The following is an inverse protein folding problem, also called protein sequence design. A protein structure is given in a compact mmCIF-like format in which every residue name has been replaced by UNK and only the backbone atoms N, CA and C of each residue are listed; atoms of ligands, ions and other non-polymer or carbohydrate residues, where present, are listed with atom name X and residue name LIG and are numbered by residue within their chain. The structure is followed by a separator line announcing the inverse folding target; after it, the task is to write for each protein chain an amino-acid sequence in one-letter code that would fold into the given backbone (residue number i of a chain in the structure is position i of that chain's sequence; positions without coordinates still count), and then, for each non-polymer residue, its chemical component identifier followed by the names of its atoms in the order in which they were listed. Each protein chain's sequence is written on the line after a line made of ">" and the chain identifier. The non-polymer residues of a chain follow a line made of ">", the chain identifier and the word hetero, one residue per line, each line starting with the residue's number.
data_IF_465273841996
#
_entry.id   IF_465273841996
#
_cell.length_a   1.000
_cell.length_b   1.000
_cell.length_c   1.000
_cell.angle_alpha   90.00
_cell.angle_beta   90.00
_cell.angle_gamma   90.00
#
_symmetry.space_group_name_H-M   'P 1'
#
loop_
_entity.id
_entity.type
_entity.pdbx_description
1 polymer ?
#
# COMPACT_ATOMS: atom_id res chain seq x y z
N UNK A 1 -21.61 -1.88 17.42
CA UNK A 1 -20.16 -2.92 16.95
C UNK A 1 -20.64 -3.77 15.98
N UNK A 2 -20.09 -3.63 15.15
CA UNK A 2 -20.00 -4.53 13.74
C UNK A 2 -19.19 -5.84 13.65
N UNK A 3 -19.56 -6.99 14.23
CA UNK A 3 -19.30 -8.44 14.18
C UNK A 3 -18.38 -8.38 13.63
N UNK A 4 -18.44 -8.18 11.79
CA UNK A 4 -17.86 -8.33 11.04
C UNK A 4 -17.07 -6.83 10.50
N UNK A 5 -16.43 -6.37 10.70
CA UNK A 5 -15.58 -5.13 9.96
C UNK A 5 -14.07 -5.60 9.40
N UNK A 6 -13.41 -5.36 8.08
CA UNK A 6 -12.21 -5.36 7.63
C UNK A 6 -11.48 -3.99 8.73
N UNK A 7 -10.21 -3.93 8.36
CA UNK A 7 -9.54 -3.34 9.01
C UNK A 7 -9.13 -1.68 7.71
N UNK A 8 -8.04 -0.80 8.14
CA UNK A 8 -8.16 0.08 6.97
C UNK A 8 -9.29 1.39 6.92
N UNK A 9 -9.60 1.67 5.79
CA UNK A 9 -10.63 2.65 5.98
C UNK A 9 -11.78 2.18 6.35
N UNK A 10 -12.63 0.75 6.36
CA UNK A 10 -13.91 0.42 7.21
C UNK A 10 -13.67 0.96 8.43
N UNK A 11 -13.06 1.49 9.24
CA UNK A 11 -13.16 1.42 10.39
C UNK A 11 -13.64 2.96 10.50
N UNK A 12 -13.12 3.72 9.55
CA UNK A 12 -13.08 5.36 9.18
C UNK A 12 -14.29 5.84 8.34
N UNK A 13 -14.96 4.41 7.56
CA UNK A 13 -16.24 5.30 6.45
C UNK A 13 -16.80 6.57 6.85
N UNK A 14 -17.17 6.39 7.95
CA UNK A 14 -18.08 7.79 8.68
C UNK A 14 -17.34 9.10 8.33
N UNK A 15 -16.37 8.82 8.52
CA UNK A 15 -15.61 10.30 8.04
C UNK A 15 -14.87 10.48 6.61
N UNK A 16 -14.48 9.80 5.94
CA UNK A 16 -14.61 9.52 4.23
C UNK A 16 -15.54 9.88 3.34
N UNK A 17 -17.20 9.43 4.02
CA UNK A 17 -18.30 9.34 2.85
C UNK A 17 -18.73 10.94 3.76
N UNK A 18 -18.56 11.67 4.47
CA UNK A 18 -18.90 13.20 4.89
C UNK A 18 -19.92 13.13 6.26
N UNK A 19 -20.23 11.99 6.51
CA UNK A 19 -20.80 11.44 7.91
C UNK A 19 -20.64 12.17 9.01
N UNK A 20 -19.40 12.38 9.28
CA UNK A 20 -19.05 12.98 10.93
C UNK A 20 -17.51 13.77 10.50
N UNK A 21 -17.42 14.80 10.98
CA UNK A 21 -16.37 15.23 10.81
C UNK A 21 -15.30 14.92 11.70
N UNK A 22 -13.83 14.58 11.52
CA UNK A 22 -12.97 14.19 12.46
C UNK A 22 -12.41 15.51 13.15
N UNK A 23 -12.26 15.67 14.53
CA UNK A 23 -11.74 16.52 15.26
C UNK A 23 -9.87 17.36 14.04
N UNK A 24 -9.56 16.31 14.29
CA UNK A 24 -8.64 15.91 13.40
C UNK A 24 -8.43 15.35 11.67
N UNK A 25 -7.41 15.70 10.98
CA UNK A 25 -8.12 15.34 9.78
C UNK A 25 -7.11 14.41 9.11
N UNK A 26 -6.26 14.13 10.44
CA UNK A 26 -4.84 13.52 10.08
C UNK A 26 -4.95 12.45 11.59
N UNK A 27 -5.00 11.16 10.87
CA UNK A 27 -5.20 10.09 11.66
C UNK A 27 -3.89 8.94 11.41
N UNK A 28 -3.76 8.51 12.59
CA UNK A 28 -3.16 7.54 12.54
C UNK A 28 -3.48 6.69 13.62
N UNK A 29 -3.22 5.11 13.05
CA UNK A 29 -3.24 3.74 14.15
C UNK A 29 -2.61 2.56 13.88
N UNK A 30 -3.46 1.74 15.07
CA UNK A 30 -2.94 0.41 14.52
C UNK A 30 -3.69 -0.63 14.76
N UNK A 31 -4.35 -1.32 13.92
CA UNK A 31 -6.28 -2.02 14.21
C UNK A 31 -5.37 -3.25 14.46
N UNK A 32 -5.92 -4.28 15.07
CA UNK A 32 -6.16 -5.40 14.94
C UNK A 32 -6.72 -6.45 14.05
N UNK A 33 -6.41 -7.10 13.30
CA UNK A 33 -7.13 -7.87 12.05
C UNK A 33 -6.58 -9.35 12.02
N UNK A 34 -8.20 -9.96 11.76
CA UNK A 34 -7.86 -11.05 11.40
C UNK A 34 -8.12 -11.16 9.52
N UNK A 35 -7.66 -11.98 8.67
CA UNK A 35 -8.02 -12.30 7.56
C UNK A 35 -7.97 -13.98 7.12
N UNK A 36 -9.02 -14.13 6.22
CA UNK A 36 -8.76 -15.66 6.18
C UNK A 36 -8.83 -16.04 4.88
N UNK A 37 -8.92 -15.42 3.69
CA UNK A 37 -9.02 -15.32 2.79
C UNK A 37 -7.85 -15.91 1.71
N UNK A 38 -7.04 -15.85 2.45
CA UNK A 38 -5.21 -16.45 2.28
C UNK A 38 -4.90 -17.52 3.21
N UNK A 39 -5.75 -18.47 3.68
CA UNK A 39 -5.61 -19.19 4.67
C UNK A 39 -4.55 -20.29 4.26
N UNK A 40 -4.61 -21.06 3.09
CA UNK A 40 -4.07 -21.91 2.51
C UNK A 40 -2.64 -21.35 2.49
N UNK A 41 -1.90 -20.52 2.72
CA UNK A 41 -0.64 -19.61 2.71
C UNK A 41 -0.33 -19.25 3.42
N UNK A 42 -0.86 -19.46 5.03
CA UNK A 42 -0.19 -19.37 6.09
C UNK A 42 0.51 -20.37 6.65
N UNK A 43 1.47 -19.60 6.62
CA UNK A 43 2.99 -20.38 7.07
C UNK A 43 3.79 -21.10 5.79
N UNK A 44 3.30 -20.86 5.02
CA UNK A 44 3.91 -21.35 3.53
C UNK A 44 4.61 -19.83 3.02
N UNK A 45 4.65 -18.58 3.31
CA UNK A 45 4.74 -17.48 2.61
C UNK A 45 4.94 -17.00 3.50
N UNK A 46 6.35 -16.03 3.78
CA UNK A 46 6.49 -14.73 4.57
C UNK A 46 5.84 -13.78 4.82
N UNK A 47 4.06 -13.43 4.15
CA UNK A 47 3.41 -12.18 4.70
C UNK A 47 1.99 -12.71 4.72
N UNK A 48 1.74 -13.74 4.68
CA UNK A 48 0.43 -14.46 4.71
C UNK A 48 0.10 -14.65 6.06
N UNK A 49 -0.52 -13.37 6.98
CA UNK A 49 -0.72 -14.13 8.47
C UNK A 49 -2.23 -13.83 8.42
N UNK A 50 -2.98 -14.84 9.41
CA UNK A 50 -4.37 -14.96 9.62
C UNK A 50 -4.53 -13.91 10.93
N UNK A 51 -3.32 -13.79 11.96
CA UNK A 51 -3.46 -12.58 12.97
C UNK A 51 -2.83 -11.47 12.69
N UNK A 52 -3.03 -10.24 12.76
CA UNK A 52 -2.21 -9.15 12.44
C UNK A 52 -2.26 -7.64 12.49
N UNK A 53 -1.50 -6.67 12.84
CA UNK A 53 -2.19 -5.33 13.28
C UNK A 53 -1.52 -4.50 12.04
N UNK A 54 -2.85 -3.60 11.86
CA UNK A 54 -2.69 -3.47 10.57
C UNK A 54 -2.51 -1.49 11.11
N UNK A 55 -1.07 -0.76 10.50
CA UNK A 55 -0.55 0.32 10.50
C UNK A 55 -1.06 1.19 9.47
N UNK A 56 -2.04 2.70 9.78
CA UNK A 56 -2.62 2.87 8.93
C UNK A 56 -2.11 4.25 9.74
N UNK A 57 -2.04 5.37 8.03
CA UNK A 57 -2.29 6.58 8.32
C UNK A 57 -3.18 6.87 7.71
N UNK A 58 -4.43 7.95 7.69
CA UNK A 58 -5.29 8.25 7.17
C UNK A 58 -5.55 10.19 6.99
N UNK A 59 -6.31 10.68 5.33
CA UNK A 59 -6.14 12.28 5.59
C UNK A 59 -7.53 12.30 5.10
N UNK A 60 -8.23 12.85 5.87
CA UNK A 60 -9.39 13.53 5.79
C UNK A 60 -10.03 14.35 5.29
N UNK A 61 -9.56 15.05 3.44
CA UNK A 61 -9.15 15.98 3.18
C UNK A 61 -8.47 17.53 3.31
N UNK A 62 -6.75 17.02 3.86
CA UNK A 62 -6.03 16.80 3.74
C UNK A 62 -4.74 16.98 3.10
N UNK A 63 -3.72 15.93 3.23
CA UNK A 63 -3.07 15.35 2.50
C UNK A 63 -3.58 14.62 1.58
N UNK A 64 -3.07 14.59 0.01
CA UNK A 64 -3.41 13.65 -0.38
C UNK A 64 -2.17 12.93 -1.60
N UNK A 65 -1.80 12.62 -2.90
CA UNK A 65 -0.73 11.84 -3.50
C UNK A 65 0.42 11.97 -2.81
N UNK A 66 0.68 13.41 -3.85
CA UNK A 66 2.15 13.95 -3.54
C UNK A 66 2.36 13.76 -1.74
N UNK A 67 2.43 14.18 -1.09
CA UNK A 67 2.42 14.64 0.17
C UNK A 67 2.44 13.47 1.05
N UNK A 68 1.60 12.26 0.83
CA UNK A 68 1.48 11.06 1.44
C UNK A 68 2.60 10.53 0.16
N UNK A 69 2.87 10.44 -0.76
CA UNK A 69 3.88 9.31 -1.35
C UNK A 69 5.08 10.36 -0.63
N UNK A 70 5.35 11.41 0.00
CA UNK A 70 7.03 12.05 0.28
C UNK A 70 6.73 11.91 1.85
N UNK A 71 5.93 11.71 2.28
CA UNK A 71 6.21 11.29 3.66
C UNK A 71 6.44 9.85 4.16
N UNK A 72 5.35 8.23 3.37
CA UNK A 72 6.03 7.33 2.87
C UNK A 72 7.59 7.21 2.53
N UNK A 73 8.02 7.92 1.45
CA UNK A 73 9.29 7.78 1.26
C UNK A 73 10.56 8.39 2.21
N UNK A 74 10.12 9.30 2.98
CA UNK A 74 11.02 9.87 4.01
C UNK A 74 11.17 9.03 5.40
N UNK A 75 9.76 8.42 5.69
CA UNK A 75 9.71 7.38 6.84
C UNK A 75 10.05 6.13 6.31
N UNK A 76 10.24 5.70 5.21
CA UNK A 76 11.05 4.03 4.87
C UNK A 76 12.55 4.79 4.66
N UNK A 77 13.25 5.38 4.02
CA UNK A 77 13.99 5.38 3.78
C UNK A 77 15.35 6.42 4.88
N UNK A 78 14.92 7.45 5.41
CA UNK A 78 15.71 8.08 6.42
C UNK A 78 16.17 7.62 7.34
N UNK A 79 17.50 7.41 8.13
CA UNK A 79 18.01 6.99 9.27
C UNK A 79 17.17 7.40 10.64
N UNK A 80 16.63 8.01 10.67
CA UNK A 80 15.69 8.88 11.88
C UNK A 80 14.29 7.55 12.18
N UNK A 81 14.20 6.78 10.88
CA UNK A 81 13.16 6.25 10.87
C UNK A 81 13.47 4.90 10.53
N UNK A 82 12.96 4.21 9.35
CA UNK A 82 13.41 2.93 9.00
C UNK A 82 14.27 2.58 8.48
N UNK A 83 15.27 3.79 7.99
CA UNK A 83 16.53 3.73 7.49
C UNK A 83 17.01 2.79 6.11
N UNK A 84 15.73 1.94 5.25
CA UNK A 84 15.85 1.41 4.26
C UNK A 84 16.90 1.98 3.35
N UNK A 85 17.54 0.99 2.63
CA UNK A 85 18.18 1.30 1.36
C UNK A 85 17.66 1.58 -0.06
N UNK A 86 17.58 3.13 -0.23
CA UNK A 86 16.83 3.56 -1.36
C UNK A 86 16.91 2.91 -2.48
N UNK A 87 17.90 2.28 -3.19
CA UNK A 87 18.29 1.42 -4.36
C UNK A 87 17.55 -0.36 -3.87
N UNK A 88 17.33 -0.64 -3.00
CA UNK A 88 16.27 -1.91 -2.29
C UNK A 88 14.98 -1.72 -2.15
N UNK A 89 14.23 -0.46 -3.15
CA UNK A 89 12.56 0.20 -2.86
C UNK A 89 12.24 0.22 -4.30
N UNK A 90 11.15 -0.60 -4.38
CA UNK A 90 10.48 -0.24 -6.24
C UNK A 90 9.22 -0.31 -5.66
N UNK A 91 8.76 0.42 -6.31
CA UNK A 91 7.35 0.77 -6.70
C UNK A 91 6.35 0.69 -7.41
N UNK A 92 4.82 -0.26 -7.72
CA UNK A 92 4.18 -0.29 -8.33
C UNK A 92 3.17 0.44 -8.13
N UNK A 93 2.02 1.37 -9.59
CA UNK A 93 1.54 2.31 -9.69
C UNK A 93 0.92 1.35 -10.63
N UNK A 94 -0.87 1.93 -10.31
CA UNK A 94 -1.59 1.95 -11.64
C UNK A 94 -1.73 2.54 -12.78
N UNK A 95 -1.81 1.78 -14.20
CA UNK A 95 -1.09 2.12 -15.47
C UNK A 95 -1.83 3.28 -15.82
N UNK A 96 -2.66 4.44 -15.53
CA UNK A 96 -3.54 5.38 -15.47
C UNK A 96 -3.32 6.34 -14.42
N UNK A 97 -2.38 5.73 -13.47
CA UNK A 97 -1.86 6.62 -12.30
C UNK A 97 -0.75 8.04 -12.80
N UNK A 98 -0.82 8.97 -13.88
CA UNK A 98 0.06 9.89 -13.92
C UNK A 98 0.82 10.32 -12.73
N UNK A 99 -0.43 11.24 -11.86
CA UNK A 99 -0.10 11.76 -11.12
C UNK A 99 0.86 11.12 -9.82
N UNK A 100 0.72 10.03 -9.50
CA UNK A 100 1.77 8.76 -8.82
C UNK A 100 3.02 8.50 -9.60
N UNK A 101 2.72 8.26 -11.03
CA UNK A 101 4.03 8.65 -12.09
C UNK A 101 5.61 9.43 -11.40
N UNK A 102 4.61 11.17 -11.53
CA UNK A 102 5.08 11.83 -11.59
C UNK A 102 6.08 12.04 -10.51
N UNK A 103 5.11 12.13 -9.16
CA UNK A 103 5.48 12.51 -8.55
C UNK A 103 6.53 11.06 -7.89
N UNK A 104 6.86 9.87 -7.68
CA UNK A 104 7.58 8.81 -7.70
C UNK A 104 8.70 8.98 -8.76
N UNK A 105 8.74 9.13 -9.78
CA UNK A 105 9.78 9.40 -10.65
C UNK A 105 10.42 10.99 -11.26
N UNK A 106 9.84 12.10 -10.76
CA UNK A 106 10.29 13.17 -11.11
C UNK A 106 10.95 14.02 -9.98
N UNK A 107 10.05 13.87 -8.67
CA UNK A 107 10.07 14.49 -7.53
C UNK A 107 11.17 13.25 -6.46
N UNK A 108 10.76 12.40 -6.13
CA UNK A 108 10.87 10.96 -5.65
C UNK A 108 13.01 10.45 -6.41
N UNK A 109 12.61 10.46 -7.26
CA UNK A 109 13.68 9.94 -8.47
C UNK A 109 13.72 8.17 -8.60
N UNK A 110 12.63 7.87 -8.46
CA UNK A 110 12.92 6.30 -8.73
C UNK A 110 12.77 6.02 -10.03
N UNK A 111 13.82 5.42 -10.59
CA UNK A 111 14.14 5.09 -12.33
C UNK A 111 13.55 3.95 -12.29
N UNK A 112 12.52 4.45 -13.63
CA UNK A 112 11.85 3.54 -14.51
C UNK A 112 11.96 2.46 -14.70
N UNK A 113 12.92 1.16 -14.12
CA UNK A 113 13.17 -0.48 -14.45
C UNK A 113 12.36 -0.48 -12.74
N UNK A 114 12.67 -0.17 -11.75
CA UNK A 114 11.82 0.40 -10.20
C UNK A 114 10.40 1.19 -9.95
N UNK A 115 9.74 1.18 -11.15
CA UNK A 115 8.44 1.93 -10.80
C UNK A 115 7.62 1.53 -12.34
N UNK A 116 6.85 0.37 -11.15
CA UNK A 116 5.92 -0.96 -12.17
C UNK A 116 4.32 -0.60 -12.59
N UNK A 117 4.50 -0.44 -13.79
CA UNK A 117 2.92 -0.31 -13.88
C UNK A 117 1.81 -1.40 -14.13
N UNK A 118 1.01 -1.56 -12.94
CA UNK A 118 -0.15 -3.34 -13.16
C UNK A 118 -0.83 -2.67 -12.74
N UNK A 119 -2.51 -3.15 -13.53
CA UNK A 119 -3.65 -3.67 -13.34
C UNK A 119 -4.29 -3.23 -12.07
N UNK A 120 -3.79 -4.67 -10.83
CA UNK A 120 -4.20 -4.76 -10.10
C UNK A 120 -3.96 -3.74 -9.18
N UNK A 121 -2.94 -2.59 -9.38
CA UNK A 121 -3.25 -1.08 -8.30
C UNK A 121 -4.16 -0.49 -8.64
N UNK A 122 -5.19 -1.07 -8.37
CA UNK A 122 -6.68 -0.30 -8.39
C UNK A 122 -7.25 -1.29 -7.33
N UNK A 123 -7.92 -0.08 -6.13
CA UNK A 123 -8.93 -1.32 -5.39
C UNK A 123 -10.36 -0.23 -5.83
N UNK A 124 -11.43 -1.16 -5.05
CA UNK A 124 -13.11 -1.22 -5.82
C UNK A 124 -13.43 -1.92 -4.48
N UNK A 125 -14.39 -1.12 -3.53
CA UNK A 125 -15.47 -1.78 -2.72
C UNK A 125 -17.19 -2.04 -3.70
N UNK A 126 -17.09 -1.81 -4.75
CA UNK A 126 -18.59 -1.65 -4.99
C UNK A 126 -19.08 -0.15 -5.34
N UNK A 127 -20.15 -0.48 -4.38
CA UNK A 127 -20.81 1.04 -4.08
C UNK A 127 -20.08 1.72 -2.90
N UNK A 128 -19.84 3.01 -3.58
CA UNK A 128 -18.70 4.09 -2.46
C UNK A 128 -17.43 4.25 -2.96
N UNK A 129 -16.32 4.70 -2.07
CA UNK A 129 -14.76 4.80 -2.53
C UNK A 129 -14.06 3.74 -3.11
N UNK A 130 -13.51 4.60 -4.65
CA UNK A 130 -12.37 3.14 -4.92
C UNK A 130 -11.31 4.88 -5.61
N UNK A 131 -10.08 3.93 -6.20
CA UNK A 131 -9.15 4.47 -6.51
C UNK A 131 -7.65 3.57 -6.91
N UNK A 132 -7.03 4.15 -7.46
CA UNK A 132 -5.66 3.87 -7.33
C UNK A 132 -4.68 3.58 -6.46
N UNK A 133 -3.51 2.99 -6.10
CA UNK A 133 -2.66 2.81 -5.20
C UNK A 133 -1.40 2.58 -5.70
N UNK A 134 -0.45 2.94 -4.48
CA UNK A 134 0.78 2.37 -4.55
C UNK A 134 1.09 1.81 -3.51
N UNK A 135 1.95 0.47 -4.38
CA UNK A 135 2.80 -0.32 -3.44
C UNK A 135 4.09 -0.17 -3.22
N UNK A 136 4.52 -0.34 -2.39
CA UNK A 136 6.04 0.21 -2.10
C UNK A 136 6.47 -1.35 -1.75
N UNK A 137 7.84 -1.98 -2.25
CA UNK A 137 8.30 -3.57 -2.49
C UNK A 137 9.83 -3.45 -1.59
N UNK A 138 10.33 -3.82 -0.93
CA UNK A 138 11.79 -4.50 -0.55
C UNK A 138 12.75 -5.60 -1.02
N UNK A 139 13.51 -5.49 -1.83
CA UNK A 139 14.09 -6.31 -2.58
C UNK A 139 14.79 -6.97 -1.70
N UNK A 140 14.67 -8.27 -0.99
CA UNK A 140 15.45 -8.75 -0.33
C UNK A 140 17.03 -10.09 -0.64
N UNK A 141 16.88 -9.63 -1.72
CA UNK A 141 17.92 -10.42 -3.07
C UNK A 141 17.45 -11.55 -3.59
N UNK A 142 18.35 -11.83 -4.38
CA UNK A 142 18.19 -13.35 -5.13
C UNK A 142 18.18 -14.59 -4.08
N UNK A 143 18.69 -14.83 -3.46
CA UNK A 143 18.25 -16.03 -2.01
C UNK A 143 17.18 -16.19 -1.92
N UNK A 144 15.99 -14.86 -1.69
CA UNK A 144 14.25 -15.59 -1.79
C UNK A 144 13.64 -15.08 -2.71
N UNK A 145 14.20 -15.46 -4.24
CA UNK A 145 13.55 -15.62 -5.28
C UNK A 145 13.46 -17.46 -5.36
N UNK A 146 13.97 -18.12 -5.08
CA UNK A 146 14.28 -19.48 -5.26
C UNK A 146 12.61 -20.21 -4.75
N UNK A 147 12.25 -20.91 -5.67
CA UNK A 147 10.71 -21.24 -6.11
C UNK A 147 10.11 -20.83 -6.54
N UNK A 148 10.09 -19.70 -7.01
CA UNK A 148 9.00 -18.51 -7.74
C UNK A 148 9.24 -19.02 -9.42
N UNK A 149 8.42 -19.01 -10.18
CA UNK A 149 8.18 -19.14 -11.77
C UNK A 149 9.21 -17.82 -12.08
N UNK A 150 9.85 -18.07 -13.47
CA UNK A 150 10.20 -17.19 -13.95
C UNK A 150 9.51 -15.23 -14.36
N UNK A 151 8.38 -16.15 -14.63
CA UNK A 151 7.41 -15.05 -15.26
C UNK A 151 7.07 -14.00 -13.51
N UNK A 152 6.91 -14.91 -12.65
CA UNK A 152 6.66 -14.07 -11.44
C UNK A 152 7.57 -13.13 -10.79
N UNK A 153 8.76 -13.53 -11.11
CA UNK A 153 9.99 -12.99 -10.47
C UNK A 153 10.34 -11.56 -10.69
N UNK A 154 8.87 -10.89 -10.48
CA UNK A 154 8.96 -9.18 -10.61
C UNK A 154 8.40 -8.90 -9.86
N UNK A 155 8.53 -7.06 -9.50
CA UNK A 155 7.91 -6.46 -8.30
C UNK A 155 6.24 -6.64 -8.52
N UNK A 156 6.22 -7.18 -7.04
CA UNK A 156 4.47 -7.06 -7.29
C UNK A 156 3.50 -8.85 -8.30
N UNK A 157 4.87 -9.46 -8.45
CA UNK A 157 4.29 -11.04 -9.06
C UNK A 157 4.53 -11.54 -7.94
N UNK A 158 4.14 -13.00 -7.64
CA UNK A 158 4.08 -14.19 -6.75
C UNK A 158 5.41 -14.63 -6.52
N UNK A 159 5.79 -14.18 -5.42
CA UNK A 159 7.33 -14.43 -5.10
C UNK A 159 7.59 -13.42 -3.68
N UNK A 160 8.97 -14.26 -3.10
CA UNK A 160 8.74 -13.61 -1.77
C UNK A 160 10.75 -12.86 -2.14
N UNK A 161 10.73 -12.75 -2.85
CA UNK A 161 11.61 -11.54 -2.94
C UNK A 161 11.42 -10.38 -3.11
N UNK A 162 10.68 -9.72 -3.31
CA UNK A 162 10.02 -8.35 -3.46
C UNK A 162 8.90 -8.57 -2.55
N UNK A 163 9.23 -8.10 -1.14
CA UNK A 163 8.40 -8.23 -0.17
C UNK A 163 7.43 -6.84 -0.22
N UNK A 164 6.28 -6.84 -0.31
CA UNK A 164 5.39 -5.25 -0.11
C UNK A 164 5.11 -5.16 1.39
N UNK A 165 5.82 -3.76 1.73
CA UNK A 165 6.01 -3.19 2.80
C UNK A 165 5.12 -1.91 3.24
N UNK A 166 4.37 -1.00 2.57
CA UNK A 166 3.12 -0.62 2.71
C UNK A 166 2.35 -0.23 1.07
N UNK A 167 1.13 0.02 0.95
CA UNK A 167 0.13 0.36 0.23
C UNK A 167 -0.42 1.68 0.49
N UNK A 168 0.09 2.46 -0.56
CA UNK A 168 -0.40 4.29 -0.48
C UNK A 168 -2.08 3.59 -1.17
N UNK A 169 -2.64 3.76 -0.30
CA UNK A 169 -4.59 3.87 -0.52
C UNK A 169 -4.87 5.58 -1.51
N UNK A 170 -5.48 5.49 -2.77
CA UNK A 170 -6.20 6.85 -3.18
C UNK A 170 -7.45 6.73 -2.99
N UNK A 171 -7.88 7.57 -2.10
CA UNK A 171 -9.91 7.19 -2.53
C UNK A 171 -9.90 8.73 -3.25
N UNK A 172 -10.02 8.37 -4.93
CA UNK A 172 -10.16 9.11 -5.78
C UNK A 172 -11.53 9.38 -6.18
N UNK A 173 -12.41 8.09 -6.80
CA UNK A 173 -13.71 8.31 -6.79
C UNK A 173 -14.55 7.67 -6.36
N UNK A 174 -16.01 7.78 -6.29
CA UNK A 174 -17.22 7.03 -5.66
C UNK A 174 -18.07 6.87 -6.65
N UNK A 175 -18.27 5.66 -6.38
CA UNK A 175 -19.35 4.59 -7.09
C UNK A 175 -20.74 4.98 -6.62
N UNK A 176 -21.83 5.45 -7.03
CA UNK A 176 -23.11 5.51 -6.50
C UNK A 176 -23.97 4.55 -7.52
#
# INVERSE_FOLDING_TARGET
>A
SLLWINSGVATLKPYFDGRIIPDNPRITNAQKSIRTNDIENVGKTARHHTFFEMLGNFSIGDYFKKESIHYAWEFLTDEKWMGFDPEKLSVTIHPEDQEAYDVWHNEIGIPKERLIRLEGNFWDIGEGPSGPNSEIFYDRGEAYGFGAPPEEMYTGGENERYLEVWNLVFSQFNHN
#
